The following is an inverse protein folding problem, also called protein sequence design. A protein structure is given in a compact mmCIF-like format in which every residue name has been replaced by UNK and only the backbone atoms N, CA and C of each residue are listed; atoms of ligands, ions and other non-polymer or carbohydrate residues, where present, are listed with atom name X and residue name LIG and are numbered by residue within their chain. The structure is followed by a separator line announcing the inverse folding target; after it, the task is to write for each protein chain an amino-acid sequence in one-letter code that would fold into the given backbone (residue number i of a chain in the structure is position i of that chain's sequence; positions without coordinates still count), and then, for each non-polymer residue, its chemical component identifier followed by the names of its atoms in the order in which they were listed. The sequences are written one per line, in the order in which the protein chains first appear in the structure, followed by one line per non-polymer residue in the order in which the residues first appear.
data_IF_356302246459
#
_entry.id   IF_356302246459
#
_cell.length_a   1.000
_cell.length_b   1.000
_cell.length_c   1.000
_cell.angle_alpha   90.00
_cell.angle_beta   90.00
_cell.angle_gamma   90.00
#
_symmetry.space_group_name_H-M   'P 1'
#
loop_
_entity.id
_entity.type
_entity.pdbx_description
1 polymer ?
#
# COMPACT_ATOMS: atom_id res chain seq x y z
N UNK A 1 4.71 -7.26 -12.41
CA UNK A 1 5.28 -6.59 -13.24
C UNK A 1 6.98 -7.17 -12.91
N UNK A 2 7.78 -7.05 -13.64
CA UNK A 2 9.44 -7.46 -13.45
C UNK A 2 10.18 -6.25 -12.36
N UNK A 3 10.76 -7.21 -11.75
CA UNK A 3 11.20 -6.45 -10.24
C UNK A 3 12.93 -6.60 -11.09
N UNK A 4 13.94 -5.53 -11.59
CA UNK A 4 15.19 -5.64 -12.54
C UNK A 4 16.26 -6.23 -11.05
N UNK A 5 17.59 -6.21 -11.71
CA UNK A 5 18.68 -6.79 -11.10
C UNK A 5 18.61 -5.55 -10.06
N UNK A 6 19.21 -5.46 -8.81
CA UNK A 6 19.42 -4.51 -8.00
C UNK A 6 18.28 -4.00 -7.39
N UNK A 7 16.88 -4.83 -7.67
CA UNK A 7 15.70 -4.17 -7.04
C UNK A 7 14.69 -3.10 -7.51
N UNK A 8 13.89 -2.91 -6.97
CA UNK A 8 13.02 -1.76 -7.67
C UNK A 8 12.47 -0.68 -6.22
N UNK A 9 12.48 0.83 -6.72
CA UNK A 9 11.48 1.72 -5.75
C UNK A 9 10.90 2.38 -6.35
N UNK A 10 9.85 3.18 -5.82
CA UNK A 10 9.16 4.40 -5.94
C UNK A 10 7.32 3.78 -6.48
N UNK A 11 6.77 4.47 -6.62
CA UNK A 11 5.18 4.56 -6.65
C UNK A 11 4.76 3.14 -7.72
N UNK A 12 3.84 2.61 -7.69
CA UNK A 12 3.33 1.62 -8.38
C UNK A 12 1.85 1.73 -8.80
N UNK A 13 1.24 2.54 -7.91
CA UNK A 13 -0.29 3.29 -8.25
C UNK A 13 -0.54 4.10 -6.55
N UNK A 14 -1.02 5.22 -7.19
CA UNK A 14 -1.80 6.14 -6.39
C UNK A 14 -2.84 6.63 -6.76
N UNK A 15 -3.72 6.83 -6.02
CA UNK A 15 -5.23 7.41 -6.50
C UNK A 15 -5.45 7.87 -5.08
N UNK A 16 -6.10 9.32 -5.09
CA UNK A 16 -6.60 10.00 -3.81
C UNK A 16 -7.27 11.65 -4.26
N UNK A 17 -8.04 12.49 -3.27
CA UNK A 17 -8.20 13.34 -3.11
C UNK A 17 -7.62 13.80 -1.74
N UNK A 18 -8.02 15.20 -1.43
CA UNK A 18 -7.78 15.89 -0.17
C UNK A 18 -8.53 14.78 0.95
N UNK A 19 -9.26 14.42 0.88
CA UNK A 19 -10.46 13.31 2.04
C UNK A 19 -9.59 11.81 2.05
N UNK A 20 -9.10 11.55 1.11
CA UNK A 20 -9.32 10.02 0.77
C UNK A 20 -8.06 9.71 -0.10
N UNK A 21 -7.73 8.16 0.03
CA UNK A 21 -6.70 7.89 -1.01
C UNK A 21 -5.97 6.85 -0.58
N UNK A 22 -4.96 6.32 -1.12
CA UNK A 22 -3.61 5.61 -1.18
C UNK A 22 -2.75 5.40 -2.12
N UNK A 23 -1.72 4.90 -1.89
CA UNK A 23 -0.63 4.45 -2.65
C UNK A 23 -0.09 3.37 -2.16
N UNK A 24 0.43 2.35 -3.07
CA UNK A 24 1.02 1.12 -3.19
C UNK A 24 2.72 1.26 -4.07
N UNK A 25 3.25 1.04 -3.87
CA UNK A 25 4.75 1.71 -3.89
C UNK A 25 5.81 0.27 -3.35
N UNK A 26 6.66 1.03 -3.63
CA UNK A 26 8.28 -0.14 -3.31
C UNK A 26 9.32 0.87 -2.78
N UNK A 27 9.85 0.56 -1.34
CA UNK A 27 10.54 1.27 -0.37
C UNK A 27 11.46 0.10 0.23
N UNK A 28 12.69 0.67 0.11
CA UNK A 28 13.71 -0.05 0.77
C UNK A 28 13.53 -1.72 0.38
N UNK A 29 13.59 -2.23 -0.90
CA UNK A 29 12.65 -3.15 -1.62
C UNK A 29 12.01 -4.13 -0.98
N UNK A 30 11.21 -3.04 -0.09
CA UNK A 30 9.38 -3.91 0.08
C UNK A 30 8.59 -3.16 0.14
N UNK A 31 7.45 -4.26 -0.40
CA UNK A 31 5.85 -3.56 -0.76
C UNK A 31 5.23 -2.65 0.17
N UNK A 32 4.88 -1.74 -0.35
CA UNK A 32 4.44 -0.59 0.65
C UNK A 32 2.86 -0.25 0.43
N UNK A 33 1.67 -0.24 1.54
CA UNK A 33 0.37 0.16 1.35
C UNK A 33 0.13 1.15 1.84
N UNK A 34 -0.03 2.52 1.78
CA UNK A 34 -0.70 3.24 2.69
C UNK A 34 -2.21 3.89 2.20
N UNK A 35 -3.08 3.41 3.25
CA UNK A 35 -4.52 4.45 2.99
C UNK A 35 -4.61 5.31 3.93
N UNK A 36 -5.16 6.45 3.13
CA UNK A 36 -5.47 7.66 4.01
C UNK A 36 -7.10 7.50 4.13
N UNK A 37 -7.34 7.29 5.46
CA UNK A 37 -9.09 6.86 5.76
C UNK A 37 -9.33 8.32 6.65
N UNK A 38 -10.26 9.17 5.16
CA UNK A 38 -11.09 10.16 5.72
C UNK A 38 -10.23 11.63 5.65
N UNK A 39 -8.92 11.51 5.75
CA UNK A 39 -7.99 12.54 6.65
C UNK A 39 -7.71 11.93 8.29
N UNK A 40 -8.60 11.22 8.82
CA UNK A 40 -8.44 10.56 10.16
C UNK A 40 -7.20 10.19 10.43
N UNK A 41 -6.65 8.93 10.08
CA UNK A 41 -5.87 7.77 10.14
C UNK A 41 -5.22 7.74 8.23
N UNK A 42 -3.62 7.45 8.99
CA UNK A 42 -3.03 6.90 7.86
C UNK A 42 -2.69 5.28 8.19
N UNK A 43 -3.11 4.27 7.47
CA UNK A 43 -3.01 2.92 7.89
C UNK A 43 -1.89 2.02 6.72
N UNK A 44 -1.12 1.93 7.51
CA UNK A 44 0.46 1.22 6.66
C UNK A 44 0.39 0.20 6.64
N UNK A 45 1.05 -0.79 5.74
CA UNK A 45 1.17 -1.79 5.75
C UNK A 45 2.39 -2.12 4.86
N UNK A 46 2.72 -3.10 5.52
CA UNK A 46 4.06 -3.54 4.43
C UNK A 46 4.63 -4.47 3.92
N UNK A 47 5.38 -5.46 3.03
CA UNK A 47 5.96 -6.49 3.52
C UNK A 47 6.65 -6.83 4.37
N UNK A 48 6.92 -8.21 4.86
CA UNK A 48 8.04 -8.38 5.68
C UNK A 48 9.52 -8.20 5.60
N UNK A 49 9.27 -8.91 4.52
CA UNK A 49 10.52 -9.78 3.42
C UNK A 49 10.78 -8.68 2.48
N UNK A 50 11.90 -8.23 1.63
CA UNK A 50 12.31 -7.25 0.26
C UNK A 50 11.05 -8.85 -0.85
N UNK A 51 10.52 -7.88 -1.56
CA UNK A 51 10.50 -8.26 -3.24
C UNK A 51 11.21 -8.46 -3.93
N UNK A 52 11.37 -10.14 -4.15
CA UNK A 52 12.81 -10.56 -5.06
C UNK A 52 12.77 -10.14 -6.46
N UNK A 53 13.85 -10.19 -7.16
CA UNK A 53 14.28 -10.45 -8.35
C UNK A 53 13.46 -10.75 -9.41
N UNK A 54 13.23 -11.01 -10.38
CA UNK A 54 12.22 -11.07 -11.54
C UNK A 54 10.52 -10.80 -11.49
N UNK A 55 9.76 -11.66 -12.11
CA UNK A 55 8.19 -11.57 -12.51
C UNK A 55 7.26 -11.92 -11.21
N UNK A 56 6.60 -10.43 -10.31
CA UNK A 56 6.14 -10.90 -10.13
C UNK A 56 4.50 -10.52 -10.09
N UNK A 57 3.48 -10.90 -9.35
CA UNK A 57 2.44 -10.21 -9.03
C UNK A 57 2.24 -9.79 -7.68
N UNK A 58 2.12 -8.31 -8.07
CA UNK A 58 2.01 -7.33 -6.03
C UNK A 58 0.52 -7.21 -5.77
N UNK A 59 0.37 -7.58 -4.76
CA UNK A 59 -1.01 -7.00 -4.25
C UNK A 59 -1.16 -7.12 -2.82
N UNK A 60 -2.08 -6.20 -2.73
CA UNK A 60 -2.54 -5.69 -1.55
C UNK A 60 -4.44 -6.26 -1.28
N UNK A 61 -4.35 -6.80 0.32
CA UNK A 61 -5.52 -7.39 0.42
C UNK A 61 -6.02 -6.88 1.84
N UNK A 62 -6.89 -6.97 1.80
CA UNK A 62 -7.70 -6.88 3.46
C UNK A 62 -9.07 -7.34 3.48
N UNK A 63 -9.21 -7.87 4.72
CA UNK A 63 -10.40 -8.64 5.38
C UNK A 63 -11.14 -7.14 5.99
N UNK A 64 -12.66 -6.77 5.72
CA UNK A 64 -13.39 -6.53 6.22
C UNK A 64 -13.89 -7.29 7.55
N UNK A 65 -13.32 -6.65 8.86
CA UNK A 65 -13.87 -7.61 10.03
C UNK A 65 -15.05 -6.86 11.12
N UNK A 66 -15.77 -5.82 10.34
CA UNK A 66 -16.55 -5.01 11.25
C UNK A 66 -17.41 -4.14 10.57
N UNK A 67 -18.14 -3.31 10.90
CA UNK A 67 -19.30 -2.41 10.21
C UNK A 67 -18.45 -0.87 10.08
N UNK A 68 -18.29 0.29 9.21
CA UNK A 68 -17.43 1.51 9.11
C UNK A 68 -17.95 2.12 10.09
N UNK A 69 -17.25 2.44 10.83
CA UNK A 69 -17.83 3.53 11.90
C UNK A 69 -17.81 5.28 11.30
N UNK A 70 -18.91 5.29 11.36
CA UNK A 70 -19.41 6.91 10.80
C UNK A 70 -20.13 7.98 12.02
N UNK A 71 -19.21 7.45 13.18
CA UNK A 71 -19.91 8.16 13.96
C UNK A 71 -19.09 9.12 14.73
N UNK A 72 -19.02 10.67 14.93
CA UNK A 72 -17.88 11.35 15.20
C UNK A 72 -17.77 11.50 16.48
N UNK A 73 -17.56 9.95 17.37
CA UNK A 73 -18.16 9.92 18.61
C UNK A 73 -16.03 9.94 19.50
#
# INVERSE_FOLDING_TARGET
MEIPTGGAEGILLAHGGNDSGYSFYVQDGKLHWVHNYVGRSLYHVHSVEPVPEGRHQLHFEFEVTGQPDFLFN
#
